data_IF_079712170534
#
_entry.id   IF_079712170534
#
_cell.length_a   1.000
_cell.length_b   1.000
_cell.length_c   1.000
_cell.angle_alpha   90.00
_cell.angle_beta   90.00
_cell.angle_gamma   90.00
#
_symmetry.space_group_name_H-M   'P 1'
#
loop_
_entity.id
_entity.type
_entity.pdbx_description
1 polymer ?
#
# COMPACT_ATOMS: atom_id res chain seq x y z
N UNK A 1 -13.15 -5.51 -6.21
CA UNK A 1 -12.41 -5.93 -7.91
C UNK A 1 -11.70 -6.97 -7.53
N UNK A 2 -11.14 -8.23 -7.33
CA UNK A 2 -10.48 -9.39 -7.69
C UNK A 2 -9.61 -9.02 -9.10
N UNK A 3 -8.36 -8.84 -8.90
CA UNK A 3 -7.87 -9.32 -10.64
C UNK A 3 -7.81 -10.78 -10.91
N UNK A 4 -8.20 -11.19 -12.01
CA UNK A 4 -8.69 -12.03 -12.69
C UNK A 4 -7.39 -13.40 -12.81
N UNK A 5 -7.65 -14.12 -14.00
CA UNK A 5 -5.92 -15.29 -14.49
C UNK A 5 -6.03 -14.41 -16.18
N UNK A 6 -6.63 -13.79 -16.13
CA UNK A 6 -6.43 -13.23 -17.53
C UNK A 6 -6.28 -11.66 -17.89
N UNK A 7 -5.53 -11.10 -18.54
CA UNK A 7 -4.97 -9.95 -18.59
C UNK A 7 -6.32 -9.11 -19.27
N UNK A 8 -6.74 -8.09 -18.58
CA UNK A 8 -7.66 -7.07 -19.57
C UNK A 8 -7.77 -6.61 -20.56
N UNK A 9 -5.99 -6.25 -21.26
CA UNK A 9 -5.54 -5.94 -22.48
C UNK A 9 -6.18 -6.52 -23.75
N UNK A 10 -5.33 -7.50 -23.55
CA UNK A 10 -5.06 -8.88 -24.29
C UNK A 10 -5.98 -10.36 -24.48
N UNK A 11 -6.54 -10.29 -23.26
CA UNK A 11 -7.01 -11.50 -22.93
C UNK A 11 -6.19 -13.05 -22.39
N UNK A 12 -4.95 -12.89 -22.65
CA UNK A 12 -3.94 -13.87 -22.00
C UNK A 12 -4.10 -13.98 -20.46
N UNK A 13 -2.94 -15.13 -20.57
CA UNK A 13 -2.95 -15.41 -19.00
C UNK A 13 -2.12 -14.70 -18.00
N UNK A 14 -2.50 -14.35 -17.10
CA UNK A 14 -1.14 -14.01 -15.89
C UNK A 14 -0.55 -14.57 -15.24
N UNK A 15 0.56 -14.19 -15.22
CA UNK A 15 1.57 -14.98 -14.00
C UNK A 15 1.34 -14.13 -13.12
N UNK A 16 1.08 -14.57 -12.02
CA UNK A 16 1.40 -14.13 -10.44
C UNK A 16 2.54 -14.35 -10.03
N UNK A 17 2.85 -13.02 -9.11
CA UNK A 17 4.03 -12.81 -8.67
C UNK A 17 3.91 -11.56 -7.68
N UNK A 18 5.30 -11.30 -7.12
CA UNK A 18 5.36 -10.05 -5.96
C UNK A 18 6.14 -8.88 -6.79
N UNK A 19 6.17 -7.69 -6.73
CA UNK A 19 6.90 -6.23 -6.45
C UNK A 19 7.35 -6.34 -5.49
N UNK A 20 8.46 -6.75 -5.11
CA UNK A 20 9.46 -6.60 -3.80
C UNK A 20 10.24 -5.44 -3.71
N UNK A 21 10.56 -5.04 -2.47
CA UNK A 21 11.95 -3.66 -2.50
C UNK A 21 12.15 -4.24 -0.35
N UNK A 22 13.22 -3.79 -0.41
CA UNK A 22 14.03 -3.54 0.97
C UNK A 22 13.25 -2.10 1.76
N UNK A 23 12.27 -1.41 1.02
CA UNK A 23 11.37 -0.78 1.48
C UNK A 23 10.05 -0.38 1.15
N UNK A 24 9.19 0.48 1.78
CA UNK A 24 7.92 0.56 1.62
C UNK A 24 7.42 0.54 -0.42
N UNK A 25 6.81 -0.16 -0.75
CA UNK A 25 6.77 0.40 -2.21
C UNK A 25 4.97 1.22 -2.08
N UNK A 26 5.52 2.74 -2.61
CA UNK A 26 4.28 3.52 -3.04
C UNK A 26 4.05 3.78 -4.17
N UNK A 27 3.06 4.31 -4.88
CA UNK A 27 2.75 4.81 -6.21
C UNK A 27 2.22 6.32 -5.56
N UNK A 28 2.61 6.81 -6.60
CA UNK A 28 2.90 8.62 -6.22
C UNK A 28 2.88 8.85 -7.55
N UNK A 29 2.06 10.25 -7.89
CA UNK A 29 1.86 10.96 -8.88
C UNK A 29 3.70 11.65 -9.07
N UNK A 30 4.20 12.28 -8.32
CA UNK A 30 5.51 12.88 -8.09
C UNK A 30 6.38 12.05 -7.94
N UNK A 31 7.65 11.80 -8.43
CA UNK A 31 8.76 11.09 -8.14
C UNK A 31 9.69 11.34 -6.76
N UNK A 32 9.50 10.60 -6.13
CA UNK A 32 9.90 11.04 -5.02
C UNK A 32 11.58 10.25 -5.05
N UNK A 33 12.43 11.16 -4.40
CA UNK A 33 13.80 10.81 -4.06
C UNK A 33 14.66 10.54 -2.98
N UNK A 34 14.15 11.17 -1.74
CA UNK A 34 14.17 11.06 -0.19
C UNK A 34 13.64 10.31 0.26
N UNK A 35 12.30 10.66 0.51
CA UNK A 35 11.55 9.77 1.34
C UNK A 35 9.82 9.35 0.83
N UNK A 36 10.09 7.69 0.96
CA UNK A 36 9.31 7.33 0.17
C UNK A 36 8.21 6.20 1.31
N UNK A 37 7.40 8.04 1.62
CA UNK A 37 6.22 7.96 2.70
C UNK A 37 4.80 8.29 1.63
N UNK A 38 3.50 7.40 1.67
CA UNK A 38 2.47 7.93 1.16
C UNK A 38 2.02 9.21 2.67
N UNK A 39 2.30 10.21 1.98
CA UNK A 39 2.29 11.77 3.28
C UNK A 39 1.32 12.71 2.66
N UNK A 40 1.44 12.60 1.17
CA UNK A 40 0.57 13.73 0.24
C UNK A 40 -0.96 13.20 -0.26
N UNK A 41 -1.60 13.71 0.15
CA UNK A 41 -3.38 13.23 -0.45
C UNK A 41 -3.64 13.16 -2.22
N UNK A 42 -3.13 11.40 -1.86
CA UNK A 42 -3.60 10.78 -3.19
C UNK A 42 -2.38 9.52 -3.41
N UNK A 43 -0.91 9.93 -2.65
CA UNK A 43 -0.38 8.98 -2.56
C UNK A 43 -1.06 7.89 -2.08
N UNK A 44 -0.59 6.04 -2.40
CA UNK A 44 -0.95 4.79 -2.36
C UNK A 44 0.20 4.32 -1.78
N UNK A 45 -0.07 3.80 -0.69
CA UNK A 45 0.45 2.66 -0.42
C UNK A 45 0.67 1.22 -0.95
N UNK A 46 1.62 0.39 -1.59
CA UNK A 46 1.46 -0.51 -2.28
C UNK A 46 2.03 -1.94 -1.61
N UNK A 47 3.04 -1.58 -0.95
CA UNK A 47 3.21 -2.71 -0.17
C UNK A 47 2.50 -3.53 0.89
N UNK A 48 2.69 -4.55 1.15
CA UNK A 48 2.09 -5.32 2.72
C UNK A 48 3.46 -4.80 3.73
N UNK A 49 3.24 -4.85 4.73
CA UNK A 49 4.17 -4.71 6.03
C UNK A 49 5.43 -3.76 6.00
N UNK A 50 5.67 -3.30 7.53
CA UNK A 50 6.47 -2.07 7.61
C UNK A 50 7.53 -3.18 8.29
N UNK A 51 7.62 -3.74 8.56
CA UNK A 51 8.56 -4.76 9.62
C UNK A 51 9.04 -6.23 8.96
N UNK A 52 8.70 -6.91 8.01
CA UNK A 52 8.64 -8.26 7.73
C UNK A 52 9.51 -8.16 5.69
N UNK A 53 10.22 -6.56 5.34
CA UNK A 53 10.04 -6.93 3.95
C UNK A 53 9.25 -6.22 3.64
N UNK A 54 9.27 -5.26 2.34
CA UNK A 54 7.79 -4.83 1.64
C UNK A 54 7.89 -5.65 0.11
N UNK A 55 6.37 -6.04 0.15
CA UNK A 55 6.53 -6.39 -1.10
C UNK A 55 4.66 -6.65 -1.65
N UNK A 56 4.22 -6.23 -2.93
CA UNK A 56 2.85 -6.52 -2.78
C UNK A 56 2.45 -7.97 -4.04
N UNK A 57 1.36 -8.55 -3.48
CA UNK A 57 1.05 -9.43 -4.82
C UNK A 57 0.53 -8.73 -5.77
N UNK A 58 1.40 -9.22 -7.11
CA UNK A 58 0.91 -8.64 -8.59
C UNK A 58 0.31 -9.62 -9.51
N UNK A 59 0.34 -9.16 -10.74
CA UNK A 59 0.02 -9.95 -12.15
C UNK A 59 0.91 -9.50 -13.21
N UNK A 60 1.55 -9.91 -13.85
CA UNK A 60 2.14 -9.84 -15.06
C UNK A 60 1.82 -10.58 -16.22
N UNK A 61 1.22 -9.29 -17.33
CA UNK A 61 0.92 -10.31 -18.46
C UNK A 61 2.22 -10.01 -19.61
N UNK A 62 3.06 -10.82 -19.23
CA UNK A 62 4.18 -10.96 -20.42
C UNK A 62 3.70 -10.56 -22.01
N UNK A 63 3.47 -10.53 -22.61
CA UNK A 63 2.61 -10.15 -23.93
C UNK A 63 2.48 -8.80 -23.90
N UNK A 64 1.38 -7.98 -23.24
CA UNK A 64 2.15 -6.79 -22.77
C UNK A 64 2.40 -6.16 -22.13
N UNK A 65 3.65 -6.61 -20.90
CA UNK A 65 4.57 -6.28 -20.42
C UNK A 65 4.08 -5.23 -19.02
N UNK A 66 3.35 -5.53 -18.65
CA UNK A 66 2.12 -4.61 -17.77
C UNK A 66 2.12 -5.38 -16.65
N UNK A 67 2.26 -4.98 -15.66
CA UNK A 67 1.72 -4.93 -14.19
C UNK A 67 0.64 -4.82 -13.69
N UNK A 68 -0.26 -5.85 -12.78
CA UNK A 68 -1.26 -4.96 -12.23
C UNK A 68 -1.64 -5.37 -10.99
N UNK A 69 -2.10 -4.40 -10.49
CA UNK A 69 -2.01 -4.61 -8.40
C UNK A 69 -3.66 -4.40 -8.69
N UNK A 70 -3.76 -4.69 -7.04
CA UNK A 70 -5.13 -4.11 -6.90
C UNK A 70 -5.15 -3.51 -5.88
N UNK A 71 -5.97 -2.28 -5.66
CA UNK A 71 -5.48 -1.49 -4.76
C UNK A 71 -5.73 -1.86 -3.33
N UNK A 72 -4.49 -2.03 -2.91
CA UNK A 72 -4.81 -2.47 -1.15
C UNK A 72 -5.54 -1.31 -0.63
N UNK A 73 -5.91 -1.97 1.09
CA UNK A 73 -6.84 -1.46 1.56
C UNK A 73 -6.11 -0.58 2.34
N UNK A 74 -6.11 1.40 2.37
CA UNK A 74 -5.04 1.94 2.83
C UNK A 74 -4.77 2.39 4.40
N UNK A 75 -3.84 2.11 4.75
CA UNK A 75 -3.95 2.36 6.61
C UNK A 75 -4.18 3.74 6.70
N UNK A 76 -4.54 4.08 8.33
CA UNK A 76 -4.81 5.19 8.63
C UNK A 76 -4.17 6.06 8.31
N UNK A 77 -4.50 7.14 8.00
CA UNK A 77 -3.56 8.45 8.11
C UNK A 77 -2.47 8.61 9.36
N UNK A 78 -1.44 8.60 9.52
CA UNK A 78 -0.55 9.16 10.08
C UNK A 78 -0.75 9.71 11.52
N UNK A 79 -1.45 10.46 11.50
CA UNK A 79 -2.17 12.08 12.07
C UNK A 79 -3.37 11.65 12.53
N UNK A 80 -4.04 10.76 12.47
CA UNK A 80 -5.71 10.07 13.05
C UNK A 80 -4.55 8.71 13.90
N UNK A 81 -3.73 7.75 12.97
CA UNK A 81 -2.82 6.79 14.47
C UNK A 81 -2.91 7.95 15.66
N UNK A 82 -2.22 8.71 15.58
CA UNK A 82 -1.68 9.67 17.14
C UNK A 82 -2.80 9.61 17.79
N UNK A 83 -4.17 10.34 17.01
CA UNK A 83 -5.35 10.43 18.20
C UNK A 83 -5.80 9.62 18.79
N UNK A 84 -5.54 8.50 18.28
CA UNK A 84 -5.97 6.83 19.16
C UNK A 84 -5.38 6.88 20.18
N UNK A 85 -4.07 7.00 20.43
CA UNK A 85 -2.73 6.74 21.54
C UNK A 85 -2.83 7.93 22.45
N UNK A 86 -2.97 9.29 22.33
CA UNK A 86 -3.17 10.36 23.09
C UNK A 86 -4.51 9.83 23.88
N UNK A 87 -5.55 10.17 23.30
CA UNK A 87 -7.14 10.09 23.65
C UNK A 87 -6.93 8.77 25.02
N UNK A 88 -6.50 7.94 24.85
CA UNK A 88 -6.10 6.92 26.15
C UNK A 88 -5.38 7.57 27.17
N UNK A 89 -4.62 8.77 27.29
CA UNK A 89 -4.07 8.86 28.02
C UNK A 89 -4.37 10.06 28.96
N UNK A 90 -6.17 10.77 28.72
CA UNK A 90 -6.92 11.50 29.56
C UNK A 90 -7.90 11.00 30.07
N UNK A 91 -7.70 9.47 30.75
CA UNK A 91 -8.43 8.97 31.75
C UNK A 91 -7.59 9.12 33.00
N UNK A 92 -7.40 9.92 33.62
CA UNK A 92 -6.70 10.07 34.94
C UNK A 92 -8.02 10.31 35.93
N UNK A 93 -8.21 9.33 37.06
CA UNK A 93 -9.22 9.24 37.98
C UNK A 93 -9.46 11.20 38.16
N UNK A 94 -10.78 11.88 38.41
CA UNK A 94 -11.57 12.28 39.50
C UNK A 94 -12.16 11.54 40.43
N UNK A 95 -11.80 11.33 42.08
CA UNK A 95 -12.65 11.11 42.82
C UNK A 95 -13.35 12.17 43.11
N UNK A 96 -14.35 12.29 43.40
CA UNK A 96 -15.28 13.18 44.90
C UNK A 96 -16.29 12.72 44.42
#
# INVERSE_FOLDING_TARGET
>A
MTIGDKCPYCGRELLSGYLQSARQIIWSQEEKSISFRADEDGDLVVSHGIWEGSFADCRYCADCGIFLLERPAQPPKFGERLRGKFGRLRGGDTTE
#
